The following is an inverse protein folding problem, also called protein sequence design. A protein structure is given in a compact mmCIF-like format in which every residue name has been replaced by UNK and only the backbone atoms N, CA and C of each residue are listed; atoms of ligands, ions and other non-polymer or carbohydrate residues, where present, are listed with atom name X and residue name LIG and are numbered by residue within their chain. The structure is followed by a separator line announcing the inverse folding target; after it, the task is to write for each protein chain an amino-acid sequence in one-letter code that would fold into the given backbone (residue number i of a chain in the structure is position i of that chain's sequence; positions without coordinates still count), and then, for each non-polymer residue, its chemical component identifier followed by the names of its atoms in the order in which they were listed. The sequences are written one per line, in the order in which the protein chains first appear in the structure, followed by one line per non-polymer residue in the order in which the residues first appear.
data_IF_514637385438
#
_entry.id   IF_514637385438
#
_cell.length_a   1.000
_cell.length_b   1.000
_cell.length_c   1.000
_cell.angle_alpha   90.00
_cell.angle_beta   90.00
_cell.angle_gamma   90.00
#
_symmetry.space_group_name_H-M   'P 1'
#
loop_
_entity.id
_entity.type
_entity.pdbx_description
1 polymer ?
#
# COMPACT_ATOMS: atom_id res chain seq x y z
N UNK A 1 3.61 16.47 21.29
CA UNK A 1 3.95 17.72 21.07
C UNK A 1 3.04 17.97 19.45
N UNK A 2 2.38 19.04 20.18
CA UNK A 2 1.32 19.19 19.15
C UNK A 2 2.23 20.87 17.94
N UNK A 3 2.44 20.20 16.69
CA UNK A 3 2.92 21.41 15.95
C UNK A 3 2.13 22.35 15.32
N UNK A 4 2.22 23.29 16.60
CA UNK A 4 1.22 24.32 16.59
C UNK A 4 1.39 25.82 15.25
N UNK A 5 2.74 25.74 15.42
CA UNK A 5 3.23 26.56 13.86
C UNK A 5 2.98 26.34 12.15
N UNK A 6 2.61 24.52 12.42
CA UNK A 6 2.70 23.94 10.98
C UNK A 6 1.18 24.12 10.14
N UNK A 7 1.77 24.97 9.21
CA UNK A 7 0.51 25.37 8.35
C UNK A 7 -0.20 24.01 7.46
N UNK A 8 0.17 23.31 7.87
CA UNK A 8 -0.44 21.41 7.63
C UNK A 8 -1.75 20.84 8.81
N UNK A 9 -2.21 19.93 8.24
CA UNK A 9 -3.43 19.05 8.99
C UNK A 9 -2.81 19.02 10.47
N UNK A 10 -3.44 18.74 11.42
CA UNK A 10 -3.37 18.76 12.94
C UNK A 10 -2.57 17.74 13.13
N UNK A 11 -3.06 16.37 12.55
CA UNK A 11 -1.75 15.38 12.79
C UNK A 11 -1.18 14.97 11.47
N UNK A 12 -0.21 14.18 11.75
CA UNK A 12 0.35 13.11 10.53
C UNK A 12 -0.01 12.00 10.13
N UNK A 13 -0.41 12.17 8.62
CA UNK A 13 -0.97 10.56 7.80
C UNK A 13 -0.09 9.91 7.19
N UNK A 14 -0.14 8.89 6.66
CA UNK A 14 0.80 7.74 6.36
C UNK A 14 -0.27 7.26 4.83
N UNK A 15 0.75 7.20 3.96
CA UNK A 15 0.10 6.72 2.96
C UNK A 15 0.88 5.07 2.73
N UNK A 16 0.36 4.19 2.19
CA UNK A 16 0.65 2.63 2.33
C UNK A 16 0.60 2.22 1.12
N UNK A 17 1.23 1.47 0.54
CA UNK A 17 1.13 0.81 -0.42
C UNK A 17 1.32 -1.10 -0.35
N UNK A 18 0.49 -1.63 -0.71
CA UNK A 18 0.59 -3.63 -0.04
C UNK A 18 0.44 -3.79 -1.23
N UNK A 19 1.03 -5.07 -1.22
CA UNK A 19 1.38 -6.15 -2.33
C UNK A 19 1.06 -7.73 -1.94
N UNK A 20 0.67 -8.33 -1.84
CA UNK A 20 0.69 -9.70 -2.11
C UNK A 20 0.56 -10.43 -3.23
N UNK A 21 1.37 -11.79 -3.25
CA UNK A 21 1.83 -12.66 -4.59
C UNK A 21 2.50 -13.92 -4.07
N UNK A 22 1.43 -15.15 -4.43
CA UNK A 22 1.99 -16.38 -4.79
C UNK A 22 3.25 -16.12 -5.90
N UNK A 23 4.35 -16.93 -5.98
CA UNK A 23 5.19 -16.86 -6.94
C UNK A 23 4.63 -18.33 -8.28
N UNK A 24 3.93 -17.85 -9.46
CA UNK A 24 3.57 -18.36 -10.40
C UNK A 24 4.28 -19.24 -11.17
N UNK A 25 5.93 -18.70 -11.12
CA UNK A 25 7.17 -19.33 -11.61
C UNK A 25 8.58 -19.29 -10.69
N UNK A 26 9.42 -20.08 -11.13
CA UNK A 26 10.67 -19.99 -10.36
C UNK A 26 11.21 -18.64 -10.62
N UNK A 27 11.31 -17.91 -12.10
CA UNK A 27 11.77 -16.87 -12.98
C UNK A 27 11.23 -15.35 -12.06
N UNK A 28 10.35 -15.59 -11.19
CA UNK A 28 9.58 -14.40 -10.50
C UNK A 28 10.60 -14.08 -9.51
N UNK A 29 10.51 -12.72 -10.23
CA UNK A 29 12.21 -11.95 -9.09
C UNK A 29 11.34 -11.33 -8.20
N UNK A 30 11.88 -11.16 -6.73
CA UNK A 30 11.57 -10.85 -5.68
C UNK A 30 11.41 -9.17 -5.76
N UNK A 31 12.04 -8.68 -6.79
CA UNK A 31 11.63 -7.29 -6.74
C UNK A 31 10.18 -6.85 -7.82
N UNK A 32 10.03 -8.22 -8.19
CA UNK A 32 8.52 -7.84 -8.59
C UNK A 32 7.39 -7.51 -7.19
N UNK A 33 7.53 -8.05 -6.43
CA UNK A 33 6.28 -7.92 -5.22
C UNK A 33 6.88 -6.50 -4.74
N UNK A 34 8.10 -6.16 -4.41
CA UNK A 34 8.16 -4.66 -4.38
C UNK A 34 7.70 -3.55 -5.43
N UNK A 35 8.07 -4.03 -7.01
CA UNK A 35 7.60 -2.76 -7.56
C UNK A 35 5.80 -2.91 -7.43
N UNK A 36 5.57 -3.81 -7.43
CA UNK A 36 3.92 -3.73 -6.82
C UNK A 36 3.75 -3.25 -5.69
N UNK A 37 4.21 -3.07 -4.49
CA UNK A 37 3.88 -2.65 -3.24
C UNK A 37 3.97 -0.58 -3.61
N UNK A 38 5.37 -0.60 -3.89
CA UNK A 38 5.96 0.87 -4.87
C UNK A 38 4.31 1.37 -5.82
N UNK A 39 3.83 0.80 -6.67
CA UNK A 39 2.90 1.18 -7.75
C UNK A 39 1.63 1.61 -6.78
N UNK A 40 0.95 0.25 -5.34
CA UNK A 40 0.14 0.30 -4.98
C UNK A 40 0.18 1.60 -3.96
N UNK A 41 1.57 2.05 -3.41
CA UNK A 41 1.79 2.99 -2.60
C UNK A 41 1.61 4.54 -3.34
N UNK A 42 1.94 4.78 -5.03
CA UNK A 42 2.01 5.65 -5.31
C UNK A 42 0.58 5.82 -5.81
N UNK A 43 -0.48 4.75 -6.49
CA UNK A 43 -1.73 5.16 -6.43
C UNK A 43 -2.54 5.73 -4.74
N UNK A 44 -1.85 5.05 -4.40
CA UNK A 44 -2.85 5.70 -2.56
C UNK A 44 -2.37 7.15 -2.48
N UNK A 45 -1.17 7.56 -2.90
CA UNK A 45 -0.76 9.01 -2.65
C UNK A 45 -1.70 10.25 -3.78
N UNK A 46 -1.82 9.36 -5.03
CA UNK A 46 -2.49 10.17 -6.24
C UNK A 46 -3.97 9.98 -5.80
N UNK A 47 -4.70 9.24 -5.40
CA UNK A 47 -5.93 8.94 -4.99
C UNK A 47 -6.15 9.85 -3.88
N UNK A 48 -5.50 10.92 -3.17
CA UNK A 48 -5.28 11.97 -2.23
C UNK A 48 -4.68 11.45 -1.23
N UNK A 49 -3.56 10.70 -0.57
CA UNK A 49 -2.95 10.06 0.33
C UNK A 49 -4.15 10.18 1.31
N UNK A 50 -3.06 9.55 2.69
CA UNK A 50 -3.83 9.06 4.06
C UNK A 50 -4.48 7.85 3.56
N UNK A 51 -4.17 6.89 2.90
CA UNK A 51 -4.93 5.58 2.12
C UNK A 51 -4.15 4.52 2.37
N UNK A 52 -4.55 3.07 2.21
CA UNK A 52 -3.62 2.01 1.50
C UNK A 52 -4.26 1.82 0.08
N UNK A 53 -2.87 1.53 -0.97
CA UNK A 53 -3.37 1.23 -2.21
C UNK A 53 -3.22 -0.57 -2.15
N UNK A 54 -3.60 -1.09 -2.79
CA UNK A 54 -3.84 -2.44 -2.42
C UNK A 54 -3.10 -3.25 -4.20
N UNK A 55 -2.50 -4.13 -4.39
CA UNK A 55 -2.52 -4.64 -5.64
C UNK A 55 -2.12 -6.17 -5.20
N UNK A 56 -2.42 -7.31 -6.22
CA UNK A 56 -1.91 -8.66 -5.63
C UNK A 56 -2.17 -9.32 -5.58
N UNK A 57 -3.55 -8.87 -4.29
CA UNK A 57 -4.05 -9.37 -3.49
C UNK A 57 -4.84 -10.13 -4.05
N UNK A 58 -5.19 -11.50 -4.20
CA UNK A 58 -6.29 -12.34 -4.54
C UNK A 58 -7.07 -12.46 -3.73
N UNK A 59 -8.66 -12.33 -3.77
CA UNK A 59 -9.33 -12.57 -3.03
C UNK A 59 -9.28 -13.28 -1.80
N UNK A 60 -9.43 -13.06 -0.57
CA UNK A 60 -9.40 -13.92 0.53
C UNK A 60 -10.98 -14.20 0.51
N UNK A 61 -11.09 -15.43 0.19
CA UNK A 61 -12.77 -15.84 -0.21
C UNK A 61 -12.80 -16.16 1.54
N UNK A 62 -13.79 -15.14 1.87
CA UNK A 62 -14.00 -15.67 3.28
C UNK A 62 -14.00 -17.05 3.98
N UNK A 63 -13.44 -17.46 4.54
CA UNK A 63 -14.02 -18.75 5.68
C UNK A 63 -15.20 -18.19 5.90
N UNK A 64 -15.91 -18.74 5.71
CA UNK A 64 -17.42 -19.11 6.68
C UNK A 64 -17.09 -19.71 8.15
N UNK A 65 -16.95 -18.68 9.18
CA UNK A 65 -17.38 -19.31 10.59
C UNK A 65 -17.94 -18.02 11.17
#
# INVERSE_FOLDING_TARGET
MPHQSSNTAEVVTLSLGVASMVPASMDQAFEDIVDLADQALYQAKEAGRNRIGLHGLAPVTSRAA
#
